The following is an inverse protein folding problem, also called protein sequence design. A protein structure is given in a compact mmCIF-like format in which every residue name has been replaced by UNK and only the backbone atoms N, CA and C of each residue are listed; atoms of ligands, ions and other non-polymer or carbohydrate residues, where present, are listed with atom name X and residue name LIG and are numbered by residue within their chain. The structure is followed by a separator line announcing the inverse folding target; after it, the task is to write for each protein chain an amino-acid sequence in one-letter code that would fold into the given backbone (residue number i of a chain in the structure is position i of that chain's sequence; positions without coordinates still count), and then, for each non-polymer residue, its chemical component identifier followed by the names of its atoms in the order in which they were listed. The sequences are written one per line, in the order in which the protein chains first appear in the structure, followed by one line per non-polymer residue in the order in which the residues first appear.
data_IF_437159416174
#
_entry.id   IF_437159416174
#
_cell.length_a   1.000
_cell.length_b   1.000
_cell.length_c   1.000
_cell.angle_alpha   90.00
_cell.angle_beta   90.00
_cell.angle_gamma   90.00
#
_symmetry.space_group_name_H-M   'P 1'
#
loop_
_entity.id
_entity.type
_entity.pdbx_description
1 polymer ?
#
# COMPACT_ATOMS: atom_id res chain seq x y z
N UNK A 1 -3.16 -1.56 -17.49
CA UNK A 1 -4.35 -1.89 -16.48
C UNK A 1 -3.22 -2.72 -15.30
N UNK A 2 -3.33 -2.34 -13.81
CA UNK A 2 -2.98 -2.56 -12.47
C UNK A 2 -3.45 -4.08 -12.03
N UNK A 3 -3.43 -4.80 -11.51
CA UNK A 3 -4.34 -5.85 -11.22
C UNK A 3 -4.01 -5.91 -9.32
N UNK A 4 -5.18 -5.63 -8.26
CA UNK A 4 -4.66 -5.26 -7.48
C UNK A 4 -5.32 -7.13 -6.72
N UNK A 5 -4.79 -7.50 -6.43
CA UNK A 5 -5.12 -8.95 -5.27
C UNK A 5 -5.33 -8.76 -3.80
N UNK A 6 -6.26 -9.05 -3.36
CA UNK A 6 -6.42 -8.85 -1.88
C UNK A 6 -6.84 -9.75 -1.27
N UNK A 7 -6.18 -10.99 -0.91
CA UNK A 7 -6.53 -12.51 0.10
C UNK A 7 -6.91 -12.13 1.54
N UNK A 8 -8.78 -12.41 1.66
CA UNK A 8 -9.02 -12.08 3.33
C UNK A 8 -10.12 -10.88 2.67
N UNK A 9 -11.15 -11.39 2.94
CA UNK A 9 -12.52 -10.53 2.37
C UNK A 9 -12.73 -9.12 3.25
N UNK A 10 -11.87 -8.69 3.97
CA UNK A 10 -11.94 -7.11 4.84
C UNK A 10 -10.38 -6.25 4.14
N UNK A 11 -10.37 -6.51 3.28
CA UNK A 11 -9.67 -5.23 2.56
C UNK A 11 -10.40 -4.88 1.00
N UNK A 12 -9.98 -3.58 1.19
CA UNK A 12 -10.72 -2.72 -0.39
C UNK A 12 -9.29 -1.76 -0.77
N UNK A 13 -9.11 -2.36 -2.26
CA UNK A 13 -8.19 -1.34 -2.65
C UNK A 13 -8.73 -1.05 -3.85
N UNK A 14 -7.92 0.53 -4.14
CA UNK A 14 -8.42 1.26 -5.65
C UNK A 14 -6.78 1.28 -6.06
N UNK A 15 -6.31 1.27 -7.23
CA UNK A 15 -5.44 1.47 -8.36
C UNK A 15 -5.77 3.12 -8.80
N UNK A 16 -4.87 3.99 -8.57
CA UNK A 16 -4.79 5.52 -9.55
C UNK A 16 -3.80 5.74 -10.50
N UNK A 17 -4.21 6.21 -11.42
CA UNK A 17 -2.60 6.92 -11.98
C UNK A 17 -3.00 8.59 -11.78
N UNK A 18 -2.15 9.37 -11.32
CA UNK A 18 -2.20 10.82 -11.51
C UNK A 18 -2.21 11.50 -12.71
N UNK A 19 -1.90 12.54 -12.93
CA UNK A 19 -1.91 13.34 -13.94
C UNK A 19 -0.69 13.12 -14.37
N UNK A 20 0.30 13.38 -13.50
CA UNK A 20 1.77 13.47 -13.31
C UNK A 20 2.53 12.14 -14.30
N UNK A 21 1.57 11.20 -14.39
CA UNK A 21 2.00 9.53 -14.69
C UNK A 21 2.43 8.56 -13.51
N UNK A 22 2.45 9.14 -12.25
CA UNK A 22 2.81 8.22 -11.41
C UNK A 22 1.25 7.47 -11.39
N UNK A 23 2.08 5.87 -10.92
CA UNK A 23 0.95 4.94 -10.03
C UNK A 23 0.65 5.08 -8.53
N UNK A 24 -0.58 5.10 -7.78
CA UNK A 24 -0.92 5.21 -6.53
C UNK A 24 -1.84 4.02 -6.35
N UNK A 25 -1.15 3.32 -5.43
CA UNK A 25 -2.32 2.29 -4.93
C UNK A 25 -3.29 2.55 -3.47
N UNK A 26 -3.83 2.82 -3.21
CA UNK A 26 -4.94 2.84 -1.95
C UNK A 26 -5.22 1.76 -1.30
N UNK A 27 -4.97 1.36 -0.06
CA UNK A 27 -5.47 0.24 0.28
C UNK A 27 -6.05 0.12 1.79
N UNK A 28 -6.76 -0.16 2.41
CA UNK A 28 -7.32 0.00 3.87
C UNK A 28 -7.56 -1.80 4.02
N UNK A 29 -7.32 -1.81 5.37
CA UNK A 29 -7.11 -3.37 6.41
C UNK A 29 -8.00 -2.98 6.95
N UNK A 30 -9.38 -3.28 7.37
CA UNK A 30 -10.60 -2.98 7.84
C UNK A 30 -10.46 -4.35 9.14
N UNK A 31 -9.95 -5.41 9.05
CA UNK A 31 -9.41 -6.71 9.89
C UNK A 31 -8.93 -6.09 11.15
N UNK A 32 -9.30 -6.82 11.81
CA UNK A 32 -8.13 -6.70 13.43
C UNK A 32 -7.19 -7.98 13.63
N UNK A 33 -6.06 -8.08 11.99
CA UNK A 33 -5.54 -8.92 11.87
C UNK A 33 -4.57 -8.77 11.05
N UNK A 34 -3.35 -8.95 10.83
CA UNK A 34 -2.16 -8.66 9.30
C UNK A 34 -3.03 -9.08 8.11
N UNK A 35 -2.71 -8.68 7.01
CA UNK A 35 -2.93 -9.12 5.79
C UNK A 35 -2.28 -9.38 4.95
N UNK A 36 -2.24 -10.30 4.45
CA UNK A 36 -1.49 -10.14 2.71
C UNK A 36 -1.96 -9.20 1.59
N UNK A 37 -1.00 -8.31 1.36
CA UNK A 37 -1.37 -7.60 0.03
C UNK A 37 -0.34 -8.37 -1.29
N UNK A 38 -0.94 -8.79 -2.27
CA UNK A 38 0.01 -8.97 -3.45
C UNK A 38 -0.61 -7.84 -4.79
N UNK A 39 0.06 -6.81 -5.06
CA UNK A 39 0.21 -6.28 -6.24
C UNK A 39 0.73 -7.05 -7.68
N UNK A 40 0.15 -7.16 -8.99
CA UNK A 40 0.28 -7.74 -9.59
C UNK A 40 0.40 -6.67 -11.07
N UNK A 41 1.12 -7.29 -11.78
CA UNK A 41 1.17 -6.54 -12.95
C UNK A 41 1.85 -5.59 -12.99
N UNK A 42 2.89 -5.07 -11.74
CA UNK A 42 3.33 -4.08 -11.59
C UNK A 42 4.72 -4.15 -13.07
N UNK A 43 5.48 -2.91 -13.73
CA UNK A 43 6.52 -3.10 -14.25
C UNK A 43 7.72 -3.96 -13.41
N UNK A 44 8.57 -4.62 -13.84
CA UNK A 44 9.44 -5.33 -13.41
C UNK A 44 10.30 -4.49 -12.82
N UNK A 45 10.73 -4.81 -11.39
CA UNK A 45 11.91 -4.22 -10.68
C UNK A 45 11.95 -2.63 -10.62
N UNK A 46 10.57 -2.34 -10.40
CA UNK A 46 9.90 -0.76 -10.45
C UNK A 46 9.69 -0.85 -8.99
N UNK A 47 9.68 0.28 -8.26
CA UNK A 47 10.58 1.08 -6.27
C UNK A 47 9.22 1.30 -6.07
N UNK A 48 8.46 0.46 -5.44
CA UNK A 48 7.25 1.72 -4.74
C UNK A 48 7.38 2.06 -3.32
N UNK A 49 7.05 3.40 -2.98
CA UNK A 49 7.00 3.76 -1.34
C UNK A 49 5.74 3.39 -0.87
N UNK A 50 5.87 2.98 0.30
CA UNK A 50 4.82 2.54 1.26
C UNK A 50 4.78 3.72 2.33
N UNK A 51 3.28 4.65 2.15
CA UNK A 51 2.77 5.25 3.14
C UNK A 51 1.77 4.99 4.38
N UNK A 52 2.39 4.27 5.18
CA UNK A 52 1.38 3.59 6.26
C UNK A 52 0.63 4.70 7.59
N UNK A 53 -0.17 4.39 7.70
CA UNK A 53 -1.41 5.15 8.51
C UNK A 53 -2.04 3.51 9.32
N UNK A 54 -2.08 3.99 10.58
CA UNK A 54 -2.39 2.93 11.79
C UNK A 54 -3.03 3.89 12.98
N UNK A 55 -3.97 3.29 13.05
CA UNK A 55 -5.23 3.79 14.27
C UNK A 55 -4.42 3.07 15.84
N UNK A 56 -3.70 2.34 16.14
CA UNK A 56 -3.09 1.66 17.45
C UNK A 56 -3.03 2.45 18.56
N UNK A 57 -3.48 4.06 18.55
CA UNK A 57 -3.22 4.64 19.91
C UNK A 57 -4.54 5.29 19.70
N UNK A 58 -5.39 4.58 20.91
CA UNK A 58 -6.51 5.58 21.44
C UNK A 58 -5.63 6.71 22.60
N UNK A 59 -5.83 8.24 22.63
CA UNK A 59 -6.68 8.97 21.77
C UNK A 59 -6.07 8.92 20.77
N UNK A 60 -6.93 9.29 19.53
CA UNK A 60 -5.91 9.57 17.90
C UNK A 60 -5.31 10.46 18.26
N UNK A 61 -3.69 10.56 18.10
CA UNK A 61 -2.87 11.14 17.69
C UNK A 61 -3.63 12.51 17.10
N UNK A 62 -3.68 13.88 17.74
CA UNK A 62 -4.10 15.25 17.39
C UNK A 62 -3.52 15.17 15.59
N UNK A 63 -2.53 14.46 15.46
CA UNK A 63 -1.72 14.56 14.17
C UNK A 63 -1.48 12.91 13.86
N UNK A 64 -2.25 12.95 13.41
CA UNK A 64 -2.38 11.18 12.54
C UNK A 64 -1.00 11.36 11.16
N UNK A 65 0.18 10.58 12.06
CA UNK A 65 1.16 10.55 11.74
C UNK A 65 1.43 9.64 10.55
N UNK A 66 1.46 10.21 8.95
CA UNK A 66 1.45 8.71 8.02
C UNK A 66 3.44 8.50 8.15
N UNK A 67 3.56 7.10 8.03
CA UNK A 67 4.69 6.85 8.52
C UNK A 67 5.32 6.34 7.18
N UNK A 68 6.24 6.60 6.37
CA UNK A 68 7.07 6.68 5.24
C UNK A 68 7.37 4.96 5.79
N UNK A 69 7.59 3.80 5.20
CA UNK A 69 7.74 2.77 5.27
C UNK A 69 9.40 2.50 4.09
N UNK A 70 9.90 1.56 4.46
CA UNK A 70 11.16 1.52 3.44
C UNK A 70 10.50 0.58 1.78
N UNK A 71 11.40 0.99 0.73
CA UNK A 71 11.09 1.18 0.17
C UNK A 71 10.88 -0.35 -0.57
N UNK A 72 9.92 -0.66 -1.03
CA UNK A 72 9.49 -1.56 -1.90
C UNK A 72 9.80 -1.69 -3.60
N UNK A 73 10.02 -3.54 -3.88
CA UNK A 73 10.78 -3.54 -5.03
C UNK A 73 9.67 -4.52 -5.73
N UNK A 74 9.08 -4.35 -6.99
CA UNK A 74 8.39 -5.73 -7.64
C UNK A 74 9.35 -6.27 -8.19
N UNK A 75 9.42 -8.00 -8.03
CA UNK A 75 10.05 -8.48 -8.80
C UNK A 75 10.03 -8.72 -10.06
N UNK A 76 10.37 -9.32 -10.66
CA UNK A 76 11.06 -9.50 -12.13
C UNK A 76 9.96 -10.23 -12.98
N UNK A 77 9.13 -10.35 -12.13
CA UNK A 77 7.61 -10.99 -12.56
C UNK A 77 6.68 -9.83 -12.27
N UNK A 78 7.15 -8.65 -11.73
CA UNK A 78 5.99 -7.88 -12.08
C UNK A 78 4.65 -7.83 -10.65
N UNK A 79 5.71 -8.71 -9.42
CA UNK A 79 4.88 -8.55 -8.68
C UNK A 79 5.34 -7.96 -6.67
N UNK A 80 4.55 -7.62 -6.63
CA UNK A 80 4.89 -7.06 -4.97
C UNK A 80 4.29 -7.30 -3.95
N UNK A 81 5.10 -7.76 -2.74
CA UNK A 81 4.18 -8.10 -1.39
C UNK A 81 4.25 -7.69 -0.52
N UNK A 82 3.01 -7.25 0.46
CA UNK A 82 3.40 -6.42 1.78
C UNK A 82 2.25 -6.95 2.75
N UNK A 83 2.97 -7.25 4.04
CA UNK A 83 2.40 -7.25 5.16
C UNK A 83 1.41 -5.96 5.71
N UNK A 84 0.20 -5.54 5.57
CA UNK A 84 -0.67 -4.86 6.26
C UNK A 84 -0.82 -5.22 7.61
N UNK A 85 -0.72 -4.10 8.76
CA UNK A 85 -1.34 -3.90 10.11
C UNK A 85 -2.39 -3.52 10.04
N UNK A 86 -2.77 -5.12 11.06
CA UNK A 86 -4.49 -4.66 11.25
C UNK A 86 -4.68 -3.29 11.38
N UNK A 87 -6.17 -3.02 10.72
CA UNK A 87 -7.37 -1.66 10.88
C UNK A 87 -6.38 -0.72 10.68
N UNK A 88 -5.86 -0.37 9.16
CA UNK A 88 -4.83 0.53 8.30
C UNK A 88 -4.80 0.71 7.32
N UNK A 89 -4.31 1.75 6.92
CA UNK A 89 -4.40 2.48 5.75
C UNK A 89 -2.93 2.48 5.05
N UNK A 90 -2.74 2.21 3.43
CA UNK A 90 -1.52 2.15 2.95
C UNK A 90 -1.98 2.79 1.52
N UNK A 91 -1.12 3.71 1.24
CA UNK A 91 -0.84 4.23 0.01
C UNK A 91 0.75 3.50 -0.52
N UNK A 92 0.34 3.19 -1.42
CA UNK A 92 1.70 2.74 -2.44
C UNK A 92 1.70 3.21 -3.34
N UNK A 93 3.36 3.91 -3.66
CA UNK A 93 2.92 4.90 -5.13
C UNK A 93 4.24 4.76 -5.53
N UNK A 94 4.31 4.27 -7.22
CA UNK A 94 5.87 4.27 -8.06
C UNK A 94 7.00 5.86 -7.60
N UNK A 95 6.32 6.82 -7.12
CA UNK A 95 7.31 8.01 -7.15
C UNK A 95 7.83 8.01 -5.59
N UNK A 96 9.19 8.04 -5.64
CA UNK A 96 10.21 8.48 -4.26
C UNK A 96 9.71 9.63 -3.94
N UNK A 97 9.59 9.73 -3.08
CA UNK A 97 9.87 11.09 -2.30
C UNK A 97 11.11 11.80 -2.52
N UNK A 98 11.13 12.91 -2.74
CA UNK A 98 12.84 13.76 -2.54
C UNK A 98 13.04 13.51 -1.08
#
# INVERSE_FOLDING_TARGET
MHAVSLRGGAASAVALRAPDGCWAVLVVNRARMERRLTLRGLRASSRWAPYLYCEAVVPPPDRGMVKPGPVLTATRRGELTYMMPPESFLLLTDRLGK
#
